data_IF_113577461893
#
_entry.id   IF_113577461893
#
_cell.length_a   1.000
_cell.length_b   1.000
_cell.length_c   1.000
_cell.angle_alpha   90.00
_cell.angle_beta   90.00
_cell.angle_gamma   90.00
#
_symmetry.space_group_name_H-M   'P 1'
#
loop_
_entity.id
_entity.type
_entity.pdbx_description
1 polymer ?
#
# COMPACT_ATOMS: atom_id res chain seq x y z
N UNK A 1 -100.69 -85.55 -118.41
CA UNK A 1 -99.57 -84.48 -118.27
C UNK A 1 -99.36 -84.65 -117.08
N UNK A 2 -97.99 -85.29 -116.70
CA UNK A 2 -97.04 -85.26 -115.10
C UNK A 2 -98.07 -85.14 -113.78
N UNK A 3 -97.49 -85.88 -112.89
CA UNK A 3 -96.47 -86.60 -112.63
C UNK A 3 -95.48 -85.48 -111.79
N UNK A 4 -94.85 -85.52 -110.21
CA UNK A 4 -95.26 -86.01 -109.59
C UNK A 4 -94.93 -85.12 -108.35
N UNK A 5 -95.54 -85.06 -107.03
CA UNK A 5 -94.80 -86.02 -105.77
C UNK A 5 -93.14 -86.06 -106.09
N UNK A 6 -93.09 -84.69 -105.60
CA UNK A 6 -91.68 -84.83 -104.70
C UNK A 6 -90.55 -83.59 -104.95
N UNK A 7 -91.09 -82.98 -103.52
CA UNK A 7 -90.02 -81.82 -102.85
C UNK A 7 -90.09 -82.07 -101.45
N UNK A 8 -90.41 -82.99 -100.84
CA UNK A 8 -89.57 -83.46 -100.14
C UNK A 8 -88.42 -84.68 -100.39
N UNK A 9 -87.22 -84.24 -99.78
CA UNK A 9 -85.46 -85.03 -100.17
C UNK A 9 -85.14 -85.53 -101.10
N UNK A 10 -83.54 -85.02 -101.05
CA UNK A 10 -82.98 -85.77 -102.08
C UNK A 10 -82.56 -84.53 -103.50
N UNK A 11 -80.89 -84.14 -103.61
CA UNK A 11 -80.09 -84.85 -102.35
C UNK A 11 -79.07 -83.38 -102.19
N UNK A 12 -78.43 -83.72 -101.44
CA UNK A 12 -77.27 -84.71 -100.87
C UNK A 12 -76.46 -84.66 -102.39
N UNK A 13 -75.02 -84.46 -102.03
CA UNK A 13 -73.98 -84.57 -103.21
C UNK A 13 -74.52 -83.44 -104.04
N UNK A 14 -73.87 -81.81 -103.32
CA UNK A 14 -73.46 -80.57 -104.43
C UNK A 14 -72.35 -80.15 -103.16
N UNK A 15 -71.26 -80.14 -103.07
CA UNK A 15 -69.79 -79.87 -102.66
C UNK A 15 -69.38 -80.16 -101.31
N UNK A 16 -69.35 -81.69 -100.95
CA UNK A 16 -68.26 -81.67 -99.92
C UNK A 16 -67.11 -81.75 -100.77
N UNK A 17 -66.56 -80.53 -101.13
CA UNK A 17 -65.66 -79.56 -101.83
C UNK A 17 -65.60 -78.14 -102.16
N UNK A 18 -65.94 -77.45 -100.68
CA UNK A 18 -65.40 -76.32 -100.91
C UNK A 18 -64.41 -76.82 -99.73
N UNK A 19 -62.79 -76.95 -100.98
CA UNK A 19 -61.43 -77.30 -100.48
C UNK A 19 -61.32 -75.87 -99.15
N UNK A 20 -60.71 -76.34 -97.97
CA UNK A 20 -60.24 -75.03 -97.34
C UNK A 20 -59.85 -73.78 -98.04
N UNK A 21 -60.85 -72.94 -97.70
CA UNK A 21 -60.20 -71.86 -97.84
C UNK A 21 -58.91 -71.60 -97.02
N UNK A 22 -57.60 -72.01 -97.61
CA UNK A 22 -56.31 -71.29 -97.41
C UNK A 22 -56.51 -70.43 -97.02
N UNK A 23 -56.44 -70.06 -95.73
CA UNK A 23 -56.37 -68.47 -95.25
C UNK A 23 -54.44 -68.73 -95.35
N UNK A 24 -53.84 -68.74 -95.81
CA UNK A 24 -53.18 -68.13 -96.68
C UNK A 24 -53.25 -66.69 -95.89
N UNK A 25 -52.57 -66.51 -94.57
CA UNK A 25 -52.01 -65.48 -94.04
C UNK A 25 -51.06 -65.23 -94.77
N UNK A 26 -50.34 -64.39 -96.08
CA UNK A 26 -50.01 -64.06 -95.98
C UNK A 26 -49.44 -63.44 -95.16
N UNK A 27 -48.26 -64.49 -94.57
CA UNK A 27 -47.36 -63.57 -93.29
C UNK A 27 -46.69 -62.75 -94.33
N UNK A 28 -46.60 -61.49 -94.35
CA UNK A 28 -45.87 -60.83 -94.84
C UNK A 28 -44.43 -60.83 -94.69
N UNK A 29 -43.52 -61.39 -95.29
CA UNK A 29 -42.34 -61.60 -94.52
C UNK A 29 -41.58 -60.29 -94.45
N UNK A 30 -41.28 -60.23 -93.17
CA UNK A 30 -40.78 -59.41 -92.41
C UNK A 30 -38.94 -59.19 -92.83
N UNK A 31 -38.86 -58.37 -94.14
CA UNK A 31 -37.03 -58.32 -94.71
C UNK A 31 -36.48 -57.74 -93.53
N UNK A 32 -35.29 -58.81 -93.28
CA UNK A 32 -34.33 -57.74 -92.04
C UNK A 32 -34.04 -56.76 -92.02
N UNK A 33 -34.22 -55.99 -90.89
CA UNK A 33 -34.09 -54.77 -90.60
C UNK A 33 -33.19 -54.70 -89.46
N UNK A 34 -32.00 -54.04 -89.74
CA UNK A 34 -31.44 -54.01 -88.38
C UNK A 34 -30.77 -52.29 -88.34
N UNK A 35 -30.65 -51.37 -87.18
CA UNK A 35 -30.09 -50.70 -86.82
C UNK A 35 -29.49 -50.40 -85.50
N UNK A 36 -28.45 -49.62 -85.64
CA UNK A 36 -27.20 -49.64 -83.97
C UNK A 36 -27.76 -48.16 -83.75
N UNK A 37 -28.07 -48.02 -82.09
CA UNK A 37 -28.05 -47.24 -81.22
C UNK A 37 -27.31 -45.70 -81.27
N UNK A 38 -26.13 -46.21 -82.01
CA UNK A 38 -25.58 -45.09 -82.26
C UNK A 38 -24.44 -45.44 -83.49
N UNK A 39 -23.67 -44.28 -84.24
CA UNK A 39 -22.62 -44.80 -85.24
C UNK A 39 -21.30 -44.51 -84.79
N UNK A 40 -20.77 -43.81 -83.83
CA UNK A 40 -19.59 -44.02 -82.64
C UNK A 40 -20.07 -44.13 -81.37
N UNK A 41 -18.65 -44.66 -80.51
CA UNK A 41 -18.52 -45.42 -79.89
C UNK A 41 -17.04 -45.14 -79.18
N UNK A 42 -17.35 -45.08 -77.70
CA UNK A 42 -15.77 -45.11 -77.18
C UNK A 42 -15.96 -46.56 -76.39
N UNK A 43 -14.91 -47.07 -75.89
CA UNK A 43 -14.89 -48.12 -74.70
C UNK A 43 -15.65 -47.60 -73.55
N UNK A 44 -16.47 -49.03 -73.17
CA UNK A 44 -17.26 -48.75 -72.12
C UNK A 44 -18.93 -48.41 -72.61
N UNK A 45 -18.81 -48.01 -73.64
CA UNK A 45 -20.59 -47.76 -74.34
C UNK A 45 -20.99 -49.16 -74.43
N UNK A 46 -21.99 -49.07 -74.65
CA UNK A 46 -23.07 -50.20 -74.83
C UNK A 46 -23.76 -49.93 -76.08
N UNK A 47 -23.05 -50.74 -77.42
CA UNK A 47 -23.83 -50.86 -78.50
C UNK A 47 -25.17 -51.96 -78.22
N UNK A 48 -26.29 -51.26 -78.92
CA UNK A 48 -27.47 -52.09 -79.08
C UNK A 48 -27.59 -52.02 -80.74
N UNK A 49 -27.66 -54.02 -81.00
CA UNK A 49 -28.29 -54.07 -82.26
C UNK A 49 -29.72 -54.49 -82.34
N UNK A 50 -30.47 -53.57 -82.84
CA UNK A 50 -31.77 -53.95 -82.78
C UNK A 50 -32.71 -53.59 -84.56
N UNK A 51 -33.48 -54.19 -84.39
CA UNK A 51 -34.35 -54.81 -85.94
C UNK A 51 -35.52 -56.21 -85.85
N UNK A 52 -35.89 -55.90 -87.10
CA UNK A 52 -36.98 -56.68 -87.33
C UNK A 52 -36.59 -58.33 -88.43
N UNK A 53 -37.10 -58.95 -88.03
CA UNK A 53 -36.77 -60.96 -89.08
C UNK A 53 -38.24 -61.34 -88.99
N UNK A 54 -37.69 -62.69 -89.23
CA UNK A 54 -39.06 -63.53 -89.40
C UNK A 54 -39.38 -63.99 -88.03
N UNK A 55 -40.56 -63.66 -87.63
CA UNK A 55 -41.53 -64.36 -86.41
C UNK A 55 -40.94 -65.64 -85.48
N UNK A 56 -40.11 -65.50 -84.74
CA UNK A 56 -39.13 -66.63 -83.95
C UNK A 56 -37.60 -67.17 -84.82
N UNK A 57 -37.47 -66.32 -85.89
CA UNK A 57 -36.34 -66.69 -86.54
C UNK A 57 -34.96 -66.28 -85.84
N UNK A 58 -34.03 -67.52 -86.03
CA UNK A 58 -32.58 -67.19 -85.20
C UNK A 58 -31.68 -66.04 -86.26
N UNK A 59 -31.14 -65.01 -84.87
CA UNK A 59 -30.40 -63.72 -85.64
C UNK A 59 -29.29 -64.30 -85.58
N UNK A 60 -28.15 -64.19 -86.28
CA UNK A 60 -26.74 -64.49 -85.81
C UNK A 60 -26.20 -62.82 -85.91
N UNK A 61 -25.81 -62.85 -84.49
CA UNK A 61 -24.89 -61.32 -84.79
C UNK A 61 -23.28 -61.74 -84.87
N UNK A 62 -22.50 -60.91 -85.73
CA UNK A 62 -21.49 -61.09 -85.81
C UNK A 62 -20.74 -59.85 -85.79
N UNK A 63 -19.22 -59.87 -84.87
CA UNK A 63 -18.37 -58.40 -84.64
C UNK A 63 -17.30 -58.87 -85.32
N UNK A 64 -17.16 -57.81 -86.13
CA UNK A 64 -15.36 -57.87 -87.05
C UNK A 64 -14.69 -56.69 -86.42
N UNK A 65 -13.42 -56.83 -86.35
CA UNK A 65 -12.77 -55.25 -86.22
C UNK A 65 -12.12 -54.95 -87.26
N UNK A 66 -11.41 -53.88 -87.03
CA UNK A 66 -11.00 -52.98 -88.54
C UNK A 66 -9.70 -53.82 -89.09
N UNK A 67 -9.70 -54.98 -87.99
CA UNK A 67 -8.09 -56.00 -88.91
C UNK A 67 -8.92 -56.99 -89.42
N UNK A 68 -10.02 -57.37 -89.38
CA UNK A 68 -10.95 -58.76 -90.20
C UNK A 68 -10.95 -59.96 -89.17
N UNK A 69 -10.59 -59.67 -87.68
CA UNK A 69 -10.65 -60.08 -87.22
C UNK A 69 -12.24 -60.38 -86.36
N UNK A 70 -12.66 -62.19 -86.01
CA UNK A 70 -14.17 -62.05 -85.06
C UNK A 70 -13.89 -61.36 -83.73
N UNK A 71 -14.82 -60.60 -83.62
CA UNK A 71 -14.16 -60.24 -82.08
C UNK A 71 -15.53 -60.50 -81.32
N UNK A 72 -17.34 -60.91 -81.77
CA UNK A 72 -18.37 -61.48 -81.35
C UNK A 72 -18.83 -62.04 -82.49
N UNK A 73 -19.44 -63.56 -82.32
CA UNK A 73 -20.34 -64.31 -83.10
C UNK A 73 -21.39 -65.09 -81.66
N UNK A 74 -22.53 -64.06 -81.48
CA UNK A 74 -23.62 -64.98 -80.72
C UNK A 74 -24.91 -64.70 -81.79
N UNK A 75 -25.66 -65.32 -80.84
CA UNK A 75 -26.89 -65.35 -81.84
C UNK A 75 -28.33 -64.90 -80.87
N UNK A 76 -29.38 -64.67 -81.06
CA UNK A 76 -30.64 -64.19 -80.38
C UNK A 76 -31.98 -64.74 -81.27
N UNK A 77 -33.20 -65.01 -80.98
CA UNK A 77 -34.40 -65.28 -81.55
C UNK A 77 -35.64 -64.02 -81.42
N UNK A 78 -35.44 -64.07 -82.86
CA UNK A 78 -36.54 -62.57 -83.02
C UNK A 78 -38.37 -63.05 -82.05
N UNK A 79 -39.19 -62.30 -81.59
CA UNK A 79 -40.21 -62.66 -80.81
C UNK A 79 -41.11 -62.95 -81.89
N UNK A 80 -42.06 -63.08 -81.31
CA UNK A 80 -43.36 -63.56 -81.84
C UNK A 80 -44.51 -62.77 -83.51
N UNK A 81 -43.57 -61.17 -83.05
CA UNK A 81 -43.88 -60.01 -83.45
C UNK A 81 -42.53 -59.95 -84.59
N UNK A 82 -41.66 -60.67 -84.77
CA UNK A 82 -40.57 -60.54 -85.43
C UNK A 82 -38.89 -59.64 -85.09
N UNK A 83 -39.40 -58.86 -83.70
CA UNK A 83 -38.79 -57.81 -83.44
C UNK A 83 -37.41 -58.33 -82.51
N UNK A 84 -36.39 -58.58 -82.67
CA UNK A 84 -34.93 -58.69 -82.03
C UNK A 84 -34.16 -57.40 -81.14
N UNK A 85 -33.40 -57.77 -80.61
CA UNK A 85 -32.65 -57.18 -79.53
C UNK A 85 -31.71 -57.67 -79.03
N UNK A 86 -30.16 -57.04 -79.22
CA UNK A 86 -29.17 -57.66 -78.66
C UNK A 86 -28.18 -56.38 -78.14
N UNK A 87 -27.40 -56.47 -77.14
CA UNK A 87 -26.44 -55.40 -76.32
C UNK A 87 -25.16 -56.10 -75.98
N UNK A 88 -24.19 -55.41 -76.05
CA UNK A 88 -22.81 -55.33 -75.79
C UNK A 88 -21.96 -54.30 -75.10
N UNK A 89 -21.95 -54.35 -73.90
CA UNK A 89 -20.61 -53.43 -73.65
C UNK A 89 -19.48 -53.35 -73.99
N UNK A 90 -18.87 -52.50 -74.74
CA UNK A 90 -18.01 -52.43 -75.85
C UNK A 90 -16.50 -52.15 -74.75
N UNK A 91 -15.73 -53.81 -75.00
CA UNK A 91 -14.28 -53.69 -74.18
C UNK A 91 -13.30 -52.66 -74.19
N UNK A 92 -12.04 -51.88 -73.39
CA UNK A 92 -11.44 -51.34 -73.43
C UNK A 92 -10.36 -51.76 -74.45
N UNK A 93 -9.77 -53.17 -74.03
CA UNK A 93 -9.12 -53.72 -74.94
C UNK A 93 -9.41 -53.53 -76.61
N UNK A 94 -10.22 -53.73 -77.19
CA UNK A 94 -10.71 -53.41 -78.48
C UNK A 94 -9.82 -52.03 -79.32
N UNK A 95 -8.72 -52.92 -80.41
CA UNK A 95 -8.31 -51.81 -81.05
C UNK A 95 -9.62 -50.24 -81.77
N UNK A 96 -8.97 -49.37 -81.80
CA UNK A 96 -9.61 -48.51 -82.61
C UNK A 96 -10.07 -48.75 -84.02
N UNK A 97 -10.99 -48.51 -84.53
CA UNK A 97 -10.92 -47.94 -85.53
C UNK A 97 -12.79 -48.22 -86.22
N UNK A 98 -12.46 -48.86 -87.48
CA UNK A 98 -13.81 -49.33 -87.97
C UNK A 98 -14.43 -50.55 -88.09
N UNK A 99 -15.46 -50.79 -87.18
CA UNK A 99 -16.23 -52.02 -87.15
C UNK A 99 -17.27 -52.41 -88.10
N UNK A 100 -17.52 -53.93 -88.31
CA UNK A 100 -18.30 -54.32 -88.61
C UNK A 100 -19.33 -55.18 -88.08
N UNK A 101 -20.36 -55.10 -88.24
CA UNK A 101 -21.71 -55.68 -87.63
C UNK A 101 -22.75 -56.18 -88.94
N UNK A 102 -22.57 -58.03 -88.94
CA UNK A 102 -23.16 -58.97 -89.99
C UNK A 102 -24.19 -59.23 -88.83
N UNK A 103 -25.53 -58.96 -88.75
CA UNK A 103 -26.34 -59.72 -88.73
C UNK A 103 -27.34 -60.34 -90.06
N UNK A 104 -26.90 -61.95 -89.21
CA UNK A 104 -27.80 -62.54 -90.44
C UNK A 104 -29.18 -63.07 -90.15
N UNK A 105 -30.09 -63.47 -90.78
CA UNK A 105 -31.23 -64.50 -90.27
C UNK A 105 -30.83 -66.01 -90.71
N UNK A 106 -30.93 -66.73 -89.96
CA UNK A 106 -30.15 -68.02 -90.10
C UNK A 106 -31.11 -69.30 -91.03
N UNK A 107 -32.62 -68.50 -90.97
CA UNK A 107 -33.58 -69.51 -91.34
C UNK A 107 -33.55 -68.88 -92.68
N UNK A 108 -33.60 -67.85 -93.58
CA UNK A 108 -33.76 -67.47 -94.70
C UNK A 108 -32.31 -66.88 -95.36
N UNK A 109 -30.82 -66.91 -94.74
CA UNK A 109 -30.07 -66.42 -94.96
C UNK A 109 -29.46 -65.11 -95.49
N UNK A 110 -30.86 -64.16 -95.69
CA UNK A 110 -30.79 -62.82 -95.45
C UNK A 110 -29.95 -62.15 -94.32
N UNK A 111 -29.27 -61.23 -94.96
CA UNK A 111 -27.98 -60.44 -94.10
C UNK A 111 -27.96 -58.95 -94.45
N UNK A 112 -27.90 -58.35 -93.48
CA UNK A 112 -27.53 -56.97 -93.32
C UNK A 112 -26.11 -56.63 -92.69
N UNK A 113 -25.31 -55.67 -93.39
CA UNK A 113 -23.93 -55.49 -92.88
C UNK A 113 -24.01 -53.54 -92.53
N UNK A 114 -23.78 -53.71 -90.74
CA UNK A 114 -23.57 -52.09 -90.49
C UNK A 114 -22.23 -51.38 -90.34
N UNK A 115 -21.73 -50.78 -90.23
CA UNK A 115 -20.27 -50.51 -89.56
C UNK A 115 -20.64 -49.21 -88.35
N UNK A 116 -19.95 -49.15 -87.27
CA UNK A 116 -19.51 -48.29 -86.10
C UNK A 116 -18.14 -47.89 -86.20
N UNK A 117 -18.05 -46.70 -85.82
CA UNK A 117 -16.66 -46.58 -85.25
C UNK A 117 -16.09 -46.47 -83.56
N UNK A 118 -15.30 -47.20 -82.96
CA UNK A 118 -14.80 -47.74 -81.91
C UNK A 118 -13.75 -46.04 -81.68
N UNK A 119 -13.58 -45.18 -81.25
CA UNK A 119 -13.34 -44.03 -81.43
C UNK A 119 -12.01 -44.05 -79.61
N UNK A 120 -11.14 -43.23 -79.85
CA UNK A 120 -9.91 -43.61 -78.72
C UNK A 120 -11.16 -42.05 -77.29
N UNK A 121 -11.30 -42.80 -76.64
CA UNK A 121 -12.44 -42.16 -75.46
C UNK A 121 -10.97 -41.95 -74.79
N UNK A 122 -11.36 -40.76 -73.93
CA UNK A 122 -10.22 -40.69 -72.52
C UNK A 122 -10.77 -41.61 -71.27
N UNK A 123 -9.34 -41.69 -70.11
CA UNK A 123 -9.78 -43.09 -69.30
C UNK A 123 -9.52 -42.11 -68.54
N UNK A 124 -10.36 -42.05 -67.37
CA UNK A 124 -10.50 -41.75 -65.56
C UNK A 124 -9.61 -42.56 -64.88
N UNK A 125 -9.21 -42.97 -64.23
CA UNK A 125 -8.95 -44.01 -63.52
C UNK A 125 -8.37 -43.88 -62.13
N UNK A 126 -8.47 -44.72 -61.00
CA UNK A 126 -8.22 -44.13 -59.46
C UNK A 126 -8.48 -45.26 -58.64
N UNK A 127 -8.15 -45.31 -57.03
CA UNK A 127 -8.53 -46.18 -56.21
C UNK A 127 -9.04 -45.94 -54.98
N UNK A 128 -10.39 -46.38 -54.65
CA UNK A 128 -11.10 -45.94 -53.44
C UNK A 128 -10.69 -46.72 -52.24
N UNK A 129 -10.16 -45.86 -51.24
CA UNK A 129 -10.02 -46.17 -49.94
C UNK A 129 -10.61 -45.71 -48.27
N UNK A 130 -10.77 -46.73 -47.42
CA UNK A 130 -11.57 -46.14 -46.42
C UNK A 130 -10.21 -45.52 -45.53
N UNK A 131 -10.85 -45.18 -44.42
CA UNK A 131 -9.59 -44.46 -43.15
C UNK A 131 -8.69 -44.72 -42.82
N UNK A 132 -8.42 -46.01 -42.68
CA UNK A 132 -7.45 -46.97 -42.36
C UNK A 132 -6.68 -47.33 -43.55
N UNK A 133 -6.52 -46.78 -44.98
CA UNK A 133 -6.41 -47.39 -46.12
C UNK A 133 -6.61 -48.34 -47.43
N UNK A 134 -7.36 -48.95 -46.55
CA UNK A 134 -8.05 -50.68 -46.99
C UNK A 134 -8.44 -50.12 -48.67
N UNK A 135 -8.63 -50.93 -49.60
CA UNK A 135 -9.31 -50.54 -50.43
C UNK A 135 -10.96 -50.71 -50.14
N UNK A 136 -11.81 -49.73 -50.79
CA UNK A 136 -13.09 -50.12 -50.92
C UNK A 136 -13.67 -50.62 -52.26
N UNK A 137 -14.48 -51.71 -52.17
CA UNK A 137 -14.77 -53.04 -53.35
C UNK A 137 -16.82 -52.61 -53.32
N UNK A 138 -17.12 -52.63 -54.89
CA UNK A 138 -17.89 -51.84 -55.29
C UNK A 138 -18.44 -50.52 -54.67
N UNK A 139 -17.86 -49.21 -54.66
CA UNK A 139 -18.29 -48.25 -54.43
C UNK A 139 -18.46 -47.33 -55.86
N UNK A 140 -19.84 -47.01 -55.98
CA UNK A 140 -20.05 -45.93 -57.27
C UNK A 140 -19.42 -45.32 -57.97
N UNK A 141 -19.08 -45.10 -58.98
CA UNK A 141 -17.68 -44.10 -59.66
C UNK A 141 -19.16 -43.18 -60.36
N UNK A 142 -19.12 -41.95 -60.04
CA UNK A 142 -20.14 -41.22 -60.82
C UNK A 142 -19.44 -40.30 -61.51
N UNK A 143 -19.38 -40.36 -62.87
CA UNK A 143 -18.43 -38.73 -63.80
C UNK A 143 -19.70 -38.18 -64.23
N UNK A 144 -19.50 -36.67 -63.95
CA UNK A 144 -20.60 -36.24 -63.96
C UNK A 144 -19.63 -34.52 -64.90
N UNK A 145 -20.68 -34.22 -66.35
CA UNK A 145 -20.86 -33.46 -66.47
C UNK A 145 -21.55 -31.99 -66.30
N UNK A 146 -21.45 -30.78 -65.66
CA UNK A 146 -22.53 -30.13 -65.27
C UNK A 146 -23.35 -30.85 -63.90
N UNK A 147 -24.30 -30.54 -64.30
CA UNK A 147 -25.30 -31.90 -63.16
C UNK A 147 -25.40 -32.91 -63.53
N UNK A 148 -25.38 -33.29 -64.43
CA UNK A 148 -25.67 -34.66 -65.67
C UNK A 148 -24.63 -35.85 -65.12
N UNK A 149 -25.21 -36.62 -64.82
CA UNK A 149 -23.96 -37.72 -64.95
C UNK A 149 -24.08 -38.54 -66.23
N UNK A 150 -22.94 -38.85 -66.84
CA UNK A 150 -22.21 -39.13 -68.54
C UNK A 150 -21.57 -40.21 -68.39
N UNK A 151 -21.01 -40.86 -67.29
CA UNK A 151 -20.61 -42.30 -67.08
C UNK A 151 -20.72 -42.95 -65.87
N UNK A 152 -20.55 -43.69 -65.75
CA UNK A 152 -20.57 -44.41 -64.15
C UNK A 152 -19.62 -45.79 -64.10
N UNK A 153 -19.15 -46.45 -63.41
CA UNK A 153 -18.55 -47.17 -62.56
C UNK A 153 -18.57 -47.92 -61.04
N UNK A 154 -18.25 -48.89 -61.20
CA UNK A 154 -17.74 -49.72 -59.67
C UNK A 154 -16.48 -50.10 -59.23
N UNK A 155 -15.79 -49.73 -58.22
CA UNK A 155 -14.69 -49.82 -58.46
C UNK A 155 -14.51 -51.53 -57.67
N UNK A 156 -13.02 -52.33 -58.29
CA UNK A 156 -13.13 -53.72 -58.03
C UNK A 156 -12.54 -54.01 -56.51
N UNK A 157 -12.65 -55.17 -56.28
CA UNK A 157 -11.91 -55.65 -54.98
C UNK A 157 -10.91 -55.20 -54.61
N UNK A 158 -10.28 -54.91 -55.35
CA UNK A 158 -8.56 -53.96 -54.58
C UNK A 158 -8.88 -52.30 -54.78
N UNK A 159 -9.96 -51.89 -54.53
CA UNK A 159 -10.86 -50.52 -54.62
C UNK A 159 -10.30 -49.75 -56.10
N UNK A 160 -9.87 -50.28 -57.14
CA UNK A 160 -9.54 -49.57 -58.21
C UNK A 160 -10.58 -49.33 -59.23
N UNK A 161 -10.80 -48.17 -59.98
CA UNK A 161 -11.81 -47.98 -60.82
C UNK A 161 -10.88 -47.13 -62.17
N UNK A 162 -12.20 -48.06 -63.48
CA UNK A 162 -11.44 -47.27 -64.61
C UNK A 162 -12.99 -47.07 -64.88
N UNK A 163 -13.07 -45.55 -65.87
CA UNK A 163 -14.43 -44.90 -66.63
C UNK A 163 -13.88 -44.62 -67.85
N UNK A 164 -14.13 -44.90 -69.18
CA UNK A 164 -14.06 -44.21 -70.39
C UNK A 164 -15.54 -43.03 -70.79
N UNK A 165 -14.82 -41.54 -71.06
CA UNK A 165 -15.10 -40.77 -71.09
C UNK A 165 -14.62 -40.28 -72.55
N UNK A 166 -15.47 -39.24 -73.13
CA UNK A 166 -15.19 -38.47 -74.14
C UNK A 166 -14.34 -37.29 -73.74
N UNK A 167 -13.80 -36.44 -74.48
CA UNK A 167 -12.71 -35.60 -74.52
C UNK A 167 -13.66 -34.53 -73.50
N UNK A 168 -13.10 -33.86 -72.47
CA UNK A 168 -14.00 -32.84 -72.00
C UNK A 168 -13.20 -32.77 -70.17
N UNK A 169 -14.18 -31.69 -69.63
CA UNK A 169 -13.97 -31.49 -68.34
C UNK A 169 -14.97 -32.59 -67.19
N UNK A 170 -15.23 -32.63 -66.69
CA UNK A 170 -15.85 -33.66 -65.65
C UNK A 170 -15.20 -33.54 -63.89
N UNK A 171 -16.40 -33.35 -63.36
CA UNK A 171 -16.26 -34.01 -61.84
C UNK A 171 -16.68 -35.42 -61.73
N UNK A 172 -15.47 -36.03 -60.73
CA UNK A 172 -15.65 -37.73 -60.36
C UNK A 172 -16.38 -37.66 -59.39
N UNK A 173 -17.34 -37.72 -58.75
CA UNK A 173 -18.29 -38.31 -57.57
C UNK A 173 -17.98 -39.99 -56.96
N UNK A 174 -17.38 -40.08 -55.79
CA UNK A 174 -17.26 -41.37 -54.56
C UNK A 174 -18.42 -41.57 -54.27
N UNK A 175 -19.57 -42.97 -54.42
CA UNK A 175 -20.25 -43.23 -53.68
C UNK A 175 -21.02 -44.75 -53.15
N UNK A 176 -20.49 -44.60 -51.57
CA UNK A 176 -20.79 -45.98 -51.28
C UNK A 176 -21.51 -46.03 -49.75
N UNK A 177 -22.37 -46.92 -49.79
CA UNK A 177 -23.83 -47.28 -48.59
C UNK A 177 -22.38 -47.20 -47.14
N UNK A 178 -23.00 -46.59 -46.38
CA UNK A 178 -22.02 -46.62 -44.91
C UNK A 178 -20.73 -45.91 -44.95
N UNK A 179 -20.40 -45.48 -46.07
CA UNK A 179 -18.87 -43.96 -46.34
C UNK A 179 -19.79 -42.83 -46.50
N UNK A 180 -18.94 -41.95 -46.22
CA UNK A 180 -18.94 -40.53 -46.56
C UNK A 180 -18.77 -40.38 -48.55
N UNK A 181 -19.42 -39.31 -49.19
CA UNK A 181 -19.31 -39.33 -50.65
C UNK A 181 -17.72 -38.33 -50.88
N UNK A 182 -16.89 -38.92 -51.80
CA UNK A 182 -15.90 -38.28 -52.37
C UNK A 182 -16.19 -37.16 -53.36
N UNK A 183 -15.86 -36.22 -53.85
CA UNK A 183 -15.69 -35.13 -54.80
C UNK A 183 -14.76 -35.06 -55.47
N UNK A 184 -13.89 -34.75 -56.98
CA UNK A 184 -13.07 -34.61 -57.10
C UNK A 184 -13.67 -33.80 -58.75
N UNK A 185 -13.40 -32.36 -58.96
CA UNK A 185 -14.16 -31.47 -59.67
C UNK A 185 -12.90 -31.29 -60.69
N UNK A 186 -13.08 -30.10 -61.84
CA UNK A 186 -12.31 -29.91 -62.90
C UNK A 186 -11.33 -30.98 -63.21
N UNK A 187 -11.65 -32.40 -63.59
CA UNK A 187 -11.12 -33.49 -63.71
C UNK A 187 -11.21 -33.40 -65.40
N UNK A 188 -10.03 -32.39 -66.44
CA UNK A 188 -9.61 -32.10 -67.62
C UNK A 188 -8.81 -33.65 -68.27
N UNK A 189 -9.73 -34.53 -69.20
CA UNK A 189 -10.01 -35.25 -70.31
C UNK A 189 -9.68 -35.09 -71.39
N UNK A 190 -8.34 -35.32 -72.12
CA UNK A 190 -8.30 -35.48 -73.68
C UNK A 190 -8.49 -36.80 -74.33
N UNK A 191 -8.10 -36.57 -75.71
CA UNK A 191 -8.83 -37.77 -76.56
C UNK A 191 -7.58 -38.92 -76.53
N UNK A 192 -7.72 -39.96 -76.14
CA UNK A 192 -6.70 -41.51 -75.73
C UNK A 192 -5.81 -40.43 -74.17
N UNK A 193 -6.31 -40.07 -73.93
CA UNK A 193 -5.29 -39.37 -71.99
C UNK A 193 -6.27 -40.33 -71.12
N UNK A 194 -4.81 -40.78 -70.53
CA UNK A 194 -5.38 -41.35 -69.08
C UNK A 194 -4.78 -40.36 -67.79
N UNK A 195 -6.07 -40.06 -67.31
CA UNK A 195 -6.24 -39.76 -66.02
C UNK A 195 -6.30 -39.92 -65.04
N UNK A 196 -5.03 -40.27 -64.01
CA UNK A 196 -5.18 -41.04 -62.82
C UNK A 196 -5.60 -39.97 -61.69
N UNK A 197 -6.35 -40.10 -60.90
CA UNK A 197 -7.09 -39.70 -59.40
C UNK A 197 -6.14 -39.58 -58.48
N UNK A 198 -5.21 -40.88 -58.80
CA UNK A 198 -4.28 -41.34 -57.52
C UNK A 198 -5.57 -42.08 -56.32
N UNK A 199 -5.23 -42.10 -55.01
CA UNK A 199 -6.08 -42.86 -53.96
C UNK A 199 -7.12 -41.71 -53.28
N UNK A 200 -8.35 -41.85 -53.16
CA UNK A 200 -9.35 -41.38 -53.24
C UNK A 200 -9.70 -41.47 -51.88
N UNK A 201 -9.54 -41.18 -50.78
CA UNK A 201 -10.34 -41.38 -49.44
C UNK A 201 -11.75 -41.25 -49.10
N UNK A 202 -12.73 -41.99 -48.79
CA UNK A 202 -13.73 -41.70 -48.06
C UNK A 202 -13.63 -42.28 -46.57
N UNK A 203 -14.52 -41.77 -45.85
CA UNK A 203 -14.64 -42.51 -44.23
C UNK A 203 -15.89 -43.59 -44.37
N UNK A 204 -16.10 -44.48 -43.11
CA UNK A 204 -17.24 -45.15 -42.94
C UNK A 204 -17.60 -44.48 -41.76
N UNK A 205 -18.68 -44.50 -41.81
CA UNK A 205 -19.73 -43.67 -41.11
C UNK A 205 -19.85 -44.31 -39.77
N UNK A 206 -19.96 -45.77 -39.76
CA UNK A 206 -19.31 -46.14 -38.46
C UNK A 206 -18.11 -46.14 -37.60
N UNK A 207 -16.64 -45.53 -37.98
CA UNK A 207 -15.81 -45.03 -38.18
C UNK A 207 -16.08 -43.59 -37.42
N UNK A 208 -16.78 -42.53 -37.88
CA UNK A 208 -17.04 -41.31 -37.67
C UNK A 208 -17.93 -41.12 -36.43
N UNK A 209 -18.76 -42.25 -36.77
CA UNK A 209 -20.39 -42.40 -34.98
C UNK A 209 -19.32 -43.14 -33.81
N UNK A 210 -17.90 -43.99 -34.22
CA UNK A 210 -17.18 -44.52 -33.06
C UNK A 210 -16.51 -43.08 -32.43
N UNK A 211 -16.12 -42.31 -33.47
CA UNK A 211 -15.09 -40.96 -33.16
C UNK A 211 -15.99 -39.65 -32.51
N UNK A 212 -17.28 -40.14 -33.13
CA UNK A 212 -17.99 -39.18 -32.60
C UNK A 212 -18.57 -39.49 -30.69
N UNK A 213 -18.83 -40.67 -30.27
CA UNK A 213 -18.68 -40.99 -28.75
C UNK A 213 -17.93 -41.60 -28.34
N UNK A 214 -16.67 -41.57 -28.88
CA UNK A 214 -15.48 -41.37 -28.11
C UNK A 214 -15.27 -39.78 -27.39
N UNK A 215 -15.04 -38.76 -28.61
CA UNK A 215 -15.28 -37.60 -27.95
C UNK A 215 -16.37 -36.98 -27.21
N UNK A 216 -17.68 -37.72 -27.19
CA UNK A 216 -18.93 -37.07 -25.78
C UNK A 216 -18.63 -37.84 -24.76
N UNK A 217 -17.60 -39.44 -24.54
CA UNK A 217 -18.11 -39.98 -23.36
C UNK A 217 -16.15 -39.12 -23.19
N UNK A 218 -15.43 -38.73 -23.33
CA UNK A 218 -14.12 -38.18 -23.30
C UNK A 218 -14.80 -36.74 -22.64
N UNK A 219 -15.72 -35.81 -23.43
CA UNK A 219 -16.34 -34.40 -22.69
C UNK A 219 -17.64 -34.71 -21.35
N UNK A 220 -17.32 -35.98 -21.28
CA UNK A 220 -18.53 -36.51 -20.10
C UNK A 220 -17.67 -36.64 -18.93
N UNK A 221 -16.92 -37.42 -19.21
CA UNK A 221 -15.52 -37.73 -17.86
C UNK A 221 -15.06 -36.25 -17.64
N UNK A 222 -14.51 -35.28 -18.72
CA UNK A 222 -14.44 -33.69 -18.01
C UNK A 222 -15.36 -33.32 -17.49
N UNK A 223 -16.76 -33.42 -17.92
CA UNK A 223 -17.51 -32.78 -17.02
C UNK A 223 -17.38 -33.53 -15.82
N UNK A 224 -17.47 -34.56 -15.54
CA UNK A 224 -17.67 -34.95 -14.22
C UNK A 224 -16.50 -34.63 -12.85
N UNK A 225 -15.30 -34.63 -13.62
CA UNK A 225 -14.22 -33.98 -12.93
C UNK A 225 -14.23 -32.58 -12.81
N UNK A 226 -14.87 -32.34 -13.44
CA UNK A 226 -15.14 -30.34 -13.12
C UNK A 226 -16.09 -30.56 -12.05
N UNK A 227 -17.31 -30.91 -11.95
CA UNK A 227 -18.00 -31.36 -11.01
C UNK A 227 -18.04 -31.71 -9.82
N UNK A 228 -16.53 -32.47 -9.51
CA UNK A 228 -16.09 -33.24 -8.11
C UNK A 228 -15.49 -32.04 -7.35
N UNK A 229 -14.69 -30.96 -8.69
CA UNK A 229 -13.96 -29.91 -8.35
C UNK A 229 -14.79 -28.71 -7.60
N UNK A 230 -15.83 -28.64 -8.18
CA UNK A 230 -16.83 -28.00 -7.83
C UNK A 230 -17.74 -28.10 -6.27
N UNK A 231 -17.51 -29.31 -6.65
CA UNK A 231 -18.18 -30.04 -4.89
C UNK A 231 -16.93 -29.61 -3.86
N UNK A 232 -16.09 -29.73 -4.66
CA UNK A 232 -15.11 -29.84 -3.03
C UNK A 232 -14.95 -28.46 -2.60
N UNK A 233 -15.04 -27.32 -3.89
CA UNK A 233 -14.89 -25.93 -3.48
C UNK A 233 -15.55 -25.35 -2.45
N UNK A 234 -17.04 -25.80 -2.88
CA UNK A 234 -18.39 -25.67 -1.88
C UNK A 234 -18.41 -26.52 -1.12
N UNK A 235 -17.49 -27.29 -0.51
CA UNK A 235 -17.60 -28.01 0.23
C UNK A 235 -16.88 -27.07 1.36
N UNK A 236 -15.23 -26.55 0.93
CA UNK A 236 -14.08 -26.05 1.73
C UNK A 236 -14.78 -24.43 1.56
N UNK A 237 -15.85 -23.72 0.90
CA UNK A 237 -16.23 -22.62 1.36
C UNK A 237 -17.70 -22.88 2.33
N UNK A 238 -18.33 -23.61 2.73
CA UNK A 238 -19.73 -23.93 3.34
C UNK A 238 -18.78 -24.80 4.71
N UNK A 239 -17.80 -24.98 4.84
CA UNK A 239 -17.16 -25.54 6.05
C UNK A 239 -17.54 -24.00 7.22
N UNK A 240 -18.36 -24.71 8.04
CA UNK A 240 -18.13 -23.82 9.71
C UNK A 240 -16.94 -23.60 10.04
N UNK A 241 -16.06 -24.06 9.66
CA UNK A 241 -14.34 -24.06 10.32
C UNK A 241 -13.86 -22.28 9.52
N UNK A 242 -14.07 -22.14 8.25
CA UNK A 242 -13.91 -20.82 7.80
C UNK A 242 -14.57 -19.69 8.79
N UNK A 243 -15.82 -19.74 8.54
CA UNK A 243 -17.05 -18.57 9.32
C UNK A 243 -15.96 -18.56 10.91
N UNK A 244 -15.48 -19.78 11.56
CA UNK A 244 -15.35 -20.15 12.77
C UNK A 244 -14.09 -19.58 13.01
N UNK A 245 -13.20 -19.47 12.00
CA UNK A 245 -11.75 -18.76 11.76
C UNK A 245 -11.87 -17.37 11.64
N UNK A 246 -12.64 -16.50 11.42
CA UNK A 246 -13.02 -15.58 10.83
C UNK A 246 -13.63 -14.91 12.24
N UNK A 247 -14.48 -15.59 12.88
CA UNK A 247 -15.03 -14.79 14.55
C UNK A 247 -14.30 -15.29 15.20
N UNK A 248 -13.28 -16.09 15.02
CA UNK A 248 -11.92 -15.78 16.13
C UNK A 248 -10.87 -14.67 15.92
N UNK A 249 -10.64 -14.55 14.97
CA UNK A 249 -10.06 -13.51 14.33
C UNK A 249 -10.75 -12.00 14.62
N UNK A 250 -12.03 -11.87 14.68
CA UNK A 250 -12.76 -10.48 14.95
C UNK A 250 -12.68 -11.10 16.41
N UNK A 251 -13.19 -11.92 17.43
CA UNK A 251 -12.83 -11.67 18.89
C UNK A 251 -11.59 -11.22 19.48
N UNK A 252 -10.59 -11.44 19.12
CA UNK A 252 -9.17 -11.31 18.95
C UNK A 252 -8.90 -9.88 19.01
N UNK A 253 -9.46 -9.27 17.87
CA UNK A 253 -9.08 -7.64 17.53
C UNK A 253 -10.07 -6.84 18.39
N UNK A 254 -11.48 -7.71 18.99
CA UNK A 254 -12.26 -6.85 19.50
C UNK A 254 -11.55 -6.66 21.04
N UNK A 255 -10.48 -8.03 21.75
CA UNK A 255 -9.96 -7.91 22.78
C UNK A 255 -8.75 -6.94 22.71
N UNK A 256 -7.92 -7.16 21.97
CA UNK A 256 -7.05 -5.99 21.51
C UNK A 256 -7.79 -4.41 22.04
N UNK A 257 -8.70 -4.19 20.98
CA UNK A 257 -9.55 -3.17 21.15
C UNK A 257 -9.40 -2.61 22.43
N UNK A 258 -10.12 -3.85 23.24
CA UNK A 258 -10.74 -3.52 24.66
C UNK A 258 -9.29 -2.95 25.33
N UNK A 259 -8.01 -3.52 25.44
CA UNK A 259 -7.22 -3.60 25.82
C UNK A 259 -6.30 -2.08 25.61
N UNK A 260 -6.49 -1.53 24.57
CA UNK A 260 -6.17 -0.01 23.90
C UNK A 260 -7.23 1.02 24.75
N UNK A 261 -8.58 0.39 24.46
CA UNK A 261 -9.46 1.58 24.90
C UNK A 261 -9.36 1.93 26.71
N UNK A 262 -8.65 0.49 27.73
CA UNK A 262 -8.54 0.52 29.02
C UNK A 262 -6.78 1.50 28.87
N UNK A 263 -6.11 1.23 28.78
CA UNK A 263 -5.07 2.07 28.45
C UNK A 263 -5.06 3.32 27.81
N UNK A 264 -5.85 3.58 26.81
CA UNK A 264 -6.16 4.87 26.54
C UNK A 264 -6.76 5.56 27.99
N UNK A 265 -7.59 4.70 28.45
CA UNK A 265 -8.76 5.09 29.56
C UNK A 265 -7.95 5.55 30.61
N UNK A 266 -6.84 4.39 31.53
CA UNK A 266 -5.71 4.79 32.01
C UNK A 266 -4.64 5.87 31.66
N UNK A 267 -4.83 6.27 30.93
CA UNK A 267 -3.37 7.36 30.44
C UNK A 267 -4.48 8.90 30.56
N UNK A 268 -6.06 8.61 30.67
CA UNK A 268 -6.48 9.78 30.61
C UNK A 268 -6.64 10.04 31.71
N UNK A 269 -6.53 8.85 32.66
CA UNK A 269 -6.95 8.88 34.44
C UNK A 269 -5.73 9.66 35.28
N UNK A 270 -4.65 9.45 34.27
CA UNK A 270 -2.82 10.02 34.52
C UNK A 270 -2.52 11.83 34.08
N UNK A 271 -3.56 11.70 32.58
CA UNK A 271 -3.31 12.91 32.48
C UNK A 271 -4.22 14.02 32.64
N UNK A 272 -5.11 13.42 33.25
CA UNK A 272 -5.99 14.31 33.40
C UNK A 272 -6.66 14.04 34.95
N UNK A 273 -5.60 14.07 35.76
CA UNK A 273 -5.78 13.20 37.39
C UNK A 273 -6.86 14.66 37.51
N UNK A 274 -7.79 14.95 38.54
CA UNK A 274 -8.62 15.97 38.85
C UNK A 274 -7.75 16.20 40.57
N UNK A 275 -6.77 15.59 40.72
CA UNK A 275 -6.02 15.24 41.91
C UNK A 275 -4.70 15.96 41.51
N UNK A 276 -3.95 16.33 40.18
CA UNK A 276 -3.22 16.61 39.73
C UNK A 276 -3.15 18.35 39.84
N UNK A 277 -4.55 18.24 39.34
CA UNK A 277 -5.38 20.10 39.17
C UNK A 277 -5.28 20.70 40.58
N UNK A 278 -5.94 20.00 40.95
CA UNK A 278 -6.93 19.79 42.67
C UNK A 278 -5.10 20.48 43.39
N UNK A 279 -4.11 19.89 43.22
CA UNK A 279 -2.97 19.94 43.62
C UNK A 279 -2.00 20.86 43.56
N UNK A 280 -2.14 21.61 41.68
CA UNK A 280 -1.52 22.68 41.45
C UNK A 280 -2.40 24.18 41.73
N UNK A 281 -3.30 23.52 41.77
CA UNK A 281 -4.62 24.96 42.28
C UNK A 281 -4.40 24.82 43.74
N UNK A 282 -4.40 24.51 44.58
CA UNK A 282 -3.38 24.29 46.32
C UNK A 282 -2.20 24.79 46.24
N UNK A 283 -1.58 24.37 45.88
CA UNK A 283 0.03 25.06 45.32
C UNK A 283 -0.05 26.47 45.16
N UNK A 284 -0.99 26.62 43.72
CA UNK A 284 -1.51 28.43 43.86
C UNK A 284 -1.67 29.16 44.88
N UNK A 285 -2.87 28.48 45.11
CA UNK A 285 -3.32 29.11 46.65
C UNK A 285 -2.63 29.51 48.16
N UNK A 286 -1.79 28.21 48.26
CA UNK A 286 -0.48 28.62 49.13
C UNK A 286 0.53 29.52 49.01
N UNK A 287 1.18 29.51 47.67
CA UNK A 287 1.55 30.57 47.12
C UNK A 287 0.98 31.90 47.09
N UNK A 288 -0.46 32.32 46.56
CA UNK A 288 -0.65 33.20 47.04
C UNK A 288 -0.91 34.04 48.48
N UNK A 289 -1.58 32.82 48.97
CA UNK A 289 -1.70 33.82 50.46
C UNK A 289 0.09 33.93 51.26
N UNK A 290 1.09 32.79 50.79
CA UNK A 290 2.40 33.60 51.04
C UNK A 290 3.15 34.85 50.19
N UNK A 291 2.40 34.76 49.45
CA UNK A 291 3.17 36.65 48.50
C UNK A 291 1.97 37.34 49.81
N UNK A 292 0.93 37.02 49.89
CA UNK A 292 0.24 38.02 51.14
C UNK A 292 0.79 38.74 52.43
N UNK A 293 1.31 37.37 52.66
CA UNK A 293 2.18 37.41 54.03
C UNK A 293 3.57 38.25 53.91
N UNK A 294 4.25 38.09 52.93
CA UNK A 294 5.52 38.86 52.63
C UNK A 294 4.71 40.30 52.01
N UNK A 295 3.68 41.01 51.61
CA UNK A 295 3.35 42.18 51.53
C UNK A 295 3.23 43.00 53.05
N UNK A 296 2.75 42.14 53.86
CA UNK A 296 2.11 42.38 54.76
C UNK A 296 3.69 42.43 55.39
N UNK A 297 4.48 41.79 55.59
CA UNK A 297 5.88 41.81 56.02
C UNK A 297 6.40 43.24 55.76
N UNK A 298 6.16 42.99 54.25
CA UNK A 298 6.80 44.16 53.78
C UNK A 298 6.64 45.98 54.38
N UNK A 299 5.47 45.86 54.12
CA UNK A 299 4.76 46.97 55.04
C UNK A 299 4.54 47.41 56.36
N UNK A 300 4.67 46.10 57.20
CA UNK A 300 5.54 46.51 58.94
C UNK A 300 6.85 46.55 58.57
N UNK A 301 7.57 46.21 57.77
CA UNK A 301 9.06 46.82 57.57
C UNK A 301 8.93 48.47 57.37
N UNK A 302 8.25 48.86 56.25
CA UNK A 302 7.98 50.09 55.68
C UNK A 302 7.43 50.61 56.65
N UNK A 303 6.75 50.57 57.70
CA UNK A 303 6.28 51.22 58.89
C UNK A 303 7.47 51.29 59.70
N UNK A 304 7.98 50.08 60.00
CA UNK A 304 9.57 50.21 61.16
C UNK A 304 10.56 51.10 60.54
N UNK A 305 10.59 50.96 59.16
CA UNK A 305 11.67 52.21 59.03
C UNK A 305 11.33 53.47 58.73
N UNK A 306 9.79 53.77 58.67
CA UNK A 306 9.86 55.10 59.06
C UNK A 306 9.89 55.35 60.46
N UNK A 307 9.09 54.54 61.51
CA UNK A 307 8.78 54.76 62.56
C UNK A 307 10.62 54.70 63.36
N UNK A 308 11.86 54.64 62.91
CA UNK A 308 12.78 54.68 63.38
C UNK A 308 13.81 56.24 62.58
N UNK A 309 13.39 56.11 61.43
CA UNK A 309 13.11 57.61 60.64
C UNK A 309 12.58 58.59 61.62
N UNK A 310 12.01 58.84 62.72
CA UNK A 310 11.43 60.10 63.48
C UNK A 310 12.07 61.07 63.20
N UNK A 311 12.14 62.01 62.54
CA UNK A 311 12.88 63.20 62.41
C UNK A 311 12.66 64.09 63.64
N UNK A 312 11.79 63.71 64.41
CA UNK A 312 11.41 64.14 65.90
C UNK A 312 12.48 63.48 67.13
N UNK A 313 12.67 62.46 66.70
CA UNK A 313 13.29 61.68 67.67
C UNK A 313 15.05 62.00 67.31
N UNK A 314 15.50 62.40 66.72
CA UNK A 314 16.99 62.64 65.68
C UNK A 314 16.92 64.53 66.42
N UNK A 315 15.79 65.05 65.98
CA UNK A 315 15.52 66.51 67.01
C UNK A 315 15.58 66.59 68.12
N UNK A 316 15.02 66.02 68.71
CA UNK A 316 15.07 65.69 70.50
C UNK A 316 16.44 65.11 71.00
N UNK A 317 17.21 64.03 69.64
CA UNK A 317 18.83 63.90 70.53
C UNK A 317 19.53 64.66 70.14
N UNK A 318 19.54 65.73 68.90
CA UNK A 318 20.29 66.97 68.56
C UNK A 318 19.81 67.91 69.74
N UNK A 319 18.85 68.32 70.44
CA UNK A 319 18.75 69.37 71.18
C UNK A 319 19.54 68.78 72.39
N UNK A 320 19.07 67.58 72.99
CA UNK A 320 19.87 66.97 74.39
C UNK A 320 21.60 67.16 74.43
N UNK A 321 22.40 67.07 72.83
CA UNK A 321 23.66 67.14 72.58
C UNK A 321 23.91 68.85 72.54
N UNK A 322 22.76 69.65 72.22
CA UNK A 322 23.02 70.75 72.85
C UNK A 322 22.96 71.70 74.05
N UNK A 323 21.87 70.56 74.72
CA UNK A 323 22.00 71.40 76.16
C UNK A 323 23.43 70.57 77.21
N UNK A 324 23.56 69.36 76.57
CA UNK A 324 25.02 69.01 77.26
C UNK A 324 26.25 69.51 76.55
N UNK A 325 26.19 70.77 75.36
CA UNK A 325 27.65 71.43 75.01
C UNK A 325 27.38 72.39 76.02
N UNK A 326 26.20 73.26 76.06
CA UNK A 326 26.08 74.60 76.73
C UNK A 326 26.35 74.41 78.43
N UNK A 327 26.19 73.25 78.67
CA UNK A 327 26.72 72.66 80.06
C UNK A 327 28.03 72.41 80.49
N UNK A 328 28.55 71.79 79.25
CA UNK A 328 30.30 71.70 78.96
C UNK A 328 30.83 72.98 79.03
N UNK A 329 30.35 73.88 78.35
CA UNK A 329 30.77 75.10 78.45
C UNK A 329 30.65 75.80 79.62
N UNK A 330 29.52 75.61 80.25
CA UNK A 330 29.68 76.55 81.64
C UNK A 330 30.43 75.66 82.24
N UNK A 331 30.79 74.16 82.61
CA UNK A 331 31.60 73.97 83.12
C UNK A 331 32.72 74.52 83.09
N UNK A 332 33.30 74.43 81.86
CA UNK A 332 34.68 75.15 80.61
C UNK A 332 34.68 76.41 82.15
N UNK A 333 33.60 76.93 81.80
CA UNK A 333 33.86 78.67 82.53
C UNK A 333 33.65 78.91 84.14
N UNK A 334 32.90 77.66 84.56
CA UNK A 334 33.12 77.87 86.21
C UNK A 334 34.42 76.77 86.46
N UNK A 335 35.58 75.74 85.59
CA UNK A 335 36.94 75.67 85.66
C UNK A 335 37.74 76.69 85.90
N UNK A 336 37.53 77.82 84.96
CA UNK A 336 38.55 79.42 84.10
C UNK A 336 38.38 80.10 85.81
N UNK A 337 36.97 80.01 86.28
CA UNK A 337 36.90 80.78 87.78
C UNK A 337 37.45 80.01 88.90
N UNK A 338 37.32 79.07 88.83
CA UNK A 338 38.03 77.72 89.53
C UNK A 338 40.04 78.40 89.97
N UNK A 339 40.50 78.21 88.57
CA UNK A 339 41.70 79.04 88.26
C UNK A 339 41.84 79.82 89.47
N UNK A 340 41.39 81.29 88.52
CA UNK A 340 41.69 82.45 89.30
C UNK A 340 41.25 82.28 90.78
N UNK A 341 40.66 81.81 91.59
CA UNK A 341 40.50 81.89 93.07
C UNK A 341 41.53 80.95 93.41
N UNK A 342 41.98 79.86 92.90
CA UNK A 342 43.54 79.31 93.08
C UNK A 342 44.54 80.17 93.64
N UNK A 343 44.73 81.11 92.17
CA UNK A 343 45.75 82.22 92.08
C UNK A 343 45.32 82.90 93.09
N UNK A 344 43.96 83.64 93.25
CA UNK A 344 44.04 84.94 94.27
C UNK A 344 44.18 83.53 96.00
N UNK A 345 44.19 82.48 95.92
CA UNK A 345 44.59 82.22 97.32
C UNK A 345 45.86 81.58 97.14
N UNK A 346 46.85 81.99 96.24
CA UNK A 346 48.24 81.23 96.49
C UNK A 346 48.31 83.18 96.49
N UNK A 347 48.40 84.05 96.22
CA UNK A 347 48.73 85.55 96.30
C UNK A 347 48.47 85.75 97.96
N UNK A 348 47.13 85.34 98.43
CA UNK A 348 47.08 85.84 99.68
C UNK A 348 47.93 84.89 100.42
N UNK A 349 48.24 83.50 100.30
CA UNK A 349 49.25 82.89 101.12
C UNK A 349 50.03 83.62 100.83
N UNK A 350 51.40 83.99 99.99
CA UNK A 350 52.16 85.35 99.60
C UNK A 350 51.93 86.25 100.85
N UNK A 351 50.97 86.90 100.96
CA UNK A 351 50.73 88.34 101.73
C UNK A 351 50.91 87.54 103.50
N UNK A 352 50.24 86.64 103.82
CA UNK A 352 50.37 85.77 105.09
C UNK A 352 51.79 85.63 105.20
N UNK A 353 53.03 85.03 104.05
CA UNK A 353 54.27 85.01 104.43
C UNK A 353 54.31 86.12 104.93
N UNK A 354 54.52 87.74 104.17
CA UNK A 354 55.21 89.05 104.20
C UNK A 354 54.36 89.16 105.77
N UNK A 355 53.46 88.54 106.17
CA UNK A 355 52.57 89.45 107.51
C UNK A 355 53.34 88.62 108.66
N UNK A 356 53.90 87.89 108.53
CA UNK A 356 54.28 86.85 109.28
C UNK A 356 56.08 87.31 109.65
N UNK A 357 56.77 87.98 107.97
CA UNK A 357 57.94 88.65 108.53
C UNK A 357 57.79 89.75 108.77
N UNK A 358 56.84 90.66 108.60
CA UNK A 358 56.23 91.59 109.72
C UNK A 358 56.47 91.77 110.68
N UNK A 359 55.67 90.73 111.39
CA UNK A 359 54.94 90.80 112.58
C UNK A 359 56.96 90.08 113.31
N UNK A 360 57.44 89.59 112.50
CA UNK A 360 58.93 88.93 112.84
C UNK A 360 59.61 90.57 113.24
N UNK A 361 59.81 91.35 112.52
CA UNK A 361 60.24 92.41 112.53
C UNK A 361 59.90 93.40 113.64
N UNK A 362 58.13 93.47 114.03
CA UNK A 362 57.91 93.96 115.20
C UNK A 362 58.55 93.45 116.56
N UNK A 363 58.15 92.08 116.33
CA UNK A 363 58.72 91.58 117.71
C UNK A 363 60.34 91.94 117.90
N UNK A 364 61.14 92.00 116.92
CA UNK A 364 62.28 92.25 117.43
C UNK A 364 62.36 94.16 117.49
N UNK A 365 61.79 94.92 116.96
CA UNK A 365 61.45 96.52 117.79
C UNK A 365 60.57 96.78 119.02
N UNK A 366 60.14 95.49 119.23
CA UNK A 366 59.46 95.43 120.77
C UNK A 366 60.72 94.99 121.60
N UNK A 367 61.34 94.17 121.33
CA UNK A 367 62.47 93.60 122.14
C UNK A 367 63.82 94.20 122.20
N UNK A 368 64.00 95.26 121.35
CA UNK A 368 64.65 96.52 120.94
C UNK A 368 64.35 97.55 122.04
N UNK A 369 62.74 97.75 121.78
CA UNK A 369 62.17 99.07 123.09
C UNK A 369 62.34 98.74 124.52
N UNK A 370 61.83 97.42 124.34
CA UNK A 370 62.03 97.12 126.13
C UNK A 370 63.58 96.98 126.44
N UNK A 371 64.55 96.78 125.62
CA UNK A 371 66.30 97.05 126.15
C UNK A 371 66.59 98.41 125.93
N UNK A 372 65.92 99.47 125.07
CA UNK A 372 65.69 101.07 125.81
C UNK A 372 65.29 101.30 126.96
N UNK A 373 64.49 100.66 127.12
CA UNK A 373 63.63 101.49 127.76
C UNK A 373 64.08 100.85 129.69
N UNK A 374 64.49 99.64 129.45
CA UNK A 374 66.10 99.04 130.80
C UNK A 374 67.13 100.35 130.30
N UNK A 375 67.78 100.42 129.72
CA UNK A 375 68.74 101.47 129.94
C UNK A 375 68.33 103.25 130.24
N UNK A 376 66.84 103.48 129.57
CA UNK A 376 65.96 105.05 130.13
C UNK A 376 66.68 104.68 132.28
N UNK A 377 66.07 103.69 132.47
CA UNK A 377 65.16 102.99 134.05
C UNK A 377 67.01 103.38 134.88
N UNK A 378 67.90 102.42 134.19
CA UNK A 378 69.14 102.58 134.59
C UNK A 378 69.58 103.89 134.82
N UNK A 379 69.65 104.84 133.64
CA UNK A 379 69.61 106.21 133.84
C UNK A 379 69.00 107.16 134.40
N UNK A 380 68.34 107.15 134.24
CA UNK A 380 66.74 107.51 135.73
C UNK A 380 67.71 107.63 136.89
N UNK A 381 67.91 105.92 137.33
CA UNK A 381 68.33 105.94 138.69
C UNK A 381 69.95 106.27 139.19
N UNK A 382 70.58 106.75 138.07
CA UNK A 382 71.80 107.24 137.76
C UNK A 382 71.68 108.63 138.00
N UNK A 383 70.15 109.22 137.69
CA UNK A 383 70.47 110.43 137.21
C UNK A 383 70.02 111.45 138.46
N UNK A 384 69.14 110.61 139.68
CA UNK A 384 68.49 110.73 140.76
C UNK A 384 69.50 110.66 141.82
N UNK A 385 70.21 109.69 142.14
CA UNK A 385 71.42 109.24 142.70
C UNK A 385 72.06 110.82 142.43
N UNK A 386 72.83 111.55 141.92
CA UNK A 386 73.87 112.29 141.59
C UNK A 386 73.30 113.25 141.95
N UNK A 387 71.64 114.24 141.89
CA UNK A 387 70.80 115.12 142.32
C UNK A 387 70.50 114.91 144.28
N UNK A 388 70.59 114.13 144.73
CA UNK A 388 70.87 113.74 146.20
C UNK A 388 71.93 114.35 147.11
N UNK A 389 73.26 114.17 146.41
CA UNK A 389 74.34 114.15 147.07
C UNK A 389 75.07 115.67 146.58
N UNK A 390 73.82 116.99 145.71
CA UNK A 390 74.74 118.23 145.52
C UNK A 390 74.17 119.35 146.68
N UNK A 391 72.84 119.24 147.17
CA UNK A 391 72.23 119.77 148.61
C UNK A 391 72.76 119.59 149.75
N UNK A 392 73.52 118.85 150.13
CA UNK A 392 73.77 118.67 151.32
C UNK A 392 75.37 119.18 151.47
N UNK A 393 76.59 120.04 150.73
CA UNK A 393 77.46 121.06 150.99
C UNK A 393 76.78 122.42 151.04
N UNK A 394 76.18 122.63 151.13
CA UNK A 394 75.82 124.34 151.07
C UNK A 394 75.23 125.00 152.56
N UNK A 395 74.81 123.97 153.25
CA UNK A 395 73.73 124.01 154.66
C UNK A 395 75.28 123.66 155.81
N UNK A 396 75.96 123.35 155.48
CA UNK A 396 77.03 122.65 156.88
C UNK A 396 78.31 124.06 157.50
N UNK A 397 78.51 124.86 156.40
CA UNK A 397 79.20 126.21 156.52
C UNK A 397 78.80 127.26 157.20
N UNK A 398 77.52 127.31 157.62
CA UNK A 398 76.87 128.75 158.02
C UNK A 398 76.77 127.91 159.53
N UNK A 399 76.71 126.65 160.26
CA UNK A 399 76.29 125.94 160.98
C UNK A 399 77.65 125.86 162.36
N UNK A 400 78.86 125.31 161.58
CA UNK A 400 80.11 125.54 162.38
C UNK A 400 80.57 126.48 162.87
N UNK A 401 80.29 127.63 162.15
CA UNK A 401 80.77 129.42 162.72
C UNK A 401 80.15 129.63 164.02
N UNK A 402 78.45 129.12 164.37
CA UNK A 402 78.19 129.46 165.24
C UNK A 402 78.48 128.99 166.38
N UNK A 403 78.77 127.40 166.57
CA UNK A 403 79.10 126.70 167.51
C UNK A 403 80.15 127.39 168.20
N UNK A 404 81.46 128.01 167.56
CA UNK A 404 82.68 128.06 167.45
C UNK A 404 82.64 129.22 168.86
N UNK A 405 81.20 130.23 168.51
CA UNK A 405 80.99 131.19 169.13
C UNK A 405 80.48 131.39 171.00
N UNK A 406 80.08 129.99 171.18
CA UNK A 406 79.28 129.26 172.37
C UNK A 406 80.34 128.63 173.43
N UNK A 407 81.65 127.89 172.77
CA UNK A 407 82.39 127.27 173.44
C UNK A 407 83.26 128.16 174.42
N UNK A 408 83.91 129.33 173.53
CA UNK A 408 84.51 130.06 173.88
C UNK A 408 83.82 130.72 175.13
N UNK A 409 82.83 131.56 175.51
CA UNK A 409 82.37 131.99 176.20
C UNK A 409 81.94 131.36 177.25
N UNK A 410 81.71 130.18 177.73
CA UNK A 410 81.65 129.29 178.33
C UNK A 410 83.06 128.58 178.84
N UNK A 411 84.28 128.42 177.85
CA UNK A 411 85.24 128.55 179.12
C UNK A 411 85.92 129.64 180.41
N UNK A 412 85.82 130.74 179.96
CA UNK A 412 86.29 131.60 180.35
C UNK A 412 85.65 132.17 181.73
N UNK A 413 83.91 132.07 181.88
CA UNK A 413 83.42 131.80 182.55
C UNK A 413 83.25 130.60 183.73
N UNK A 414 83.98 130.02 182.96
CA UNK A 414 84.20 128.85 184.52
C UNK A 414 85.71 128.91 185.05
N UNK A 415 86.25 129.42 184.52
CA UNK A 415 87.77 129.86 185.03
C UNK A 415 87.53 130.98 186.18
N UNK A 416 86.52 131.77 186.49
CA UNK A 416 86.34 132.46 187.73
C UNK A 416 86.37 132.18 188.86
N UNK A 417 85.74 130.77 189.04
CA UNK A 417 85.04 130.47 190.26
C UNK A 417 85.96 129.38 191.35
N UNK A 418 87.09 128.66 190.43
CA UNK A 418 87.50 127.73 191.54
C UNK A 418 88.86 127.95 192.51
N UNK A 419 89.17 129.47 192.31
CA UNK A 419 90.46 129.65 193.29
C UNK A 419 90.14 131.26 193.84
N UNK A 420 89.74 131.62 195.23
CA UNK A 420 89.63 130.74 196.50
C UNK A 420 91.04 130.16 197.18
N UNK A 421 91.78 130.61 197.38
CA UNK A 421 93.04 130.04 198.12
C UNK A 421 94.26 130.66 197.98
#
# INVERSE_FOLDING_TARGET
MRSRAAKRLAGLAAVALVLLAVSQSIVALAALSVSLNKASFIPGDTLVVSGTADPNAVITIKIVDPNGAVKVADQVSAGGDGSFTWSIRLPGDWPTGTYQVVVRNADTGEQQTLTFTLQSGGEIAGRVVDENGSPVAGAEVYVCSGNQTVAEAATGGDGSFTVFVNPGTYCVKVEKSGYTTATVTNVSVGRGERVSLGTLQIRSLESLVRGLEAQVNASLNKLMATLEQLNASVAAAATKEYVDQQLQQLSQLLQSLAEQVKTLQSQLDTKAGKADLEKLAAELSDLNDKLGSLADQLSSLQGQVAGKADQAAVNQLAAKLGDLSDKLDNLSSRVATLEKRVDTLEAATQSIGQLQSAIGQLKSSIDSFRATAASLQSQVSSASSKASSASRLALVGVAAGLIGLIIAIVAVVLVYRKIAG
#
